data_IF_278213200247
#
_entry.id   IF_278213200247
#
_cell.length_a   1.000
_cell.length_b   1.000
_cell.length_c   1.000
_cell.angle_alpha   90.00
_cell.angle_beta   90.00
_cell.angle_gamma   90.00
#
_symmetry.space_group_name_H-M   'P 1'
#
loop_
_entity.id
_entity.type
_entity.pdbx_description
1 polymer ?
#
# COMPACT_ATOMS: atom_id res chain seq x y z
N UNK A 1 -2.90 -17.76 -11.74
CA UNK A 1 -4.20 -17.46 -12.14
C UNK A 1 -5.51 -16.90 -11.49
N UNK A 2 -5.81 -17.40 -10.40
CA UNK A 2 -6.87 -16.41 -8.92
C UNK A 2 -6.63 -15.33 -10.08
N UNK A 3 -5.44 -14.70 -9.72
CA UNK A 3 -4.75 -12.97 -9.65
C UNK A 3 -5.33 -12.51 -10.96
N UNK A 4 -5.29 -13.41 -12.83
CA UNK A 4 -6.07 -13.15 -13.67
C UNK A 4 -7.56 -13.05 -13.92
N UNK A 5 -8.03 -13.76 -12.66
CA UNK A 5 -9.59 -13.74 -13.05
C UNK A 5 -10.14 -12.06 -11.69
N UNK A 6 -8.91 -11.84 -10.74
CA UNK A 6 -8.97 -10.75 -10.40
C UNK A 6 -8.82 -9.74 -11.01
N UNK A 7 -7.59 -9.57 -11.79
CA UNK A 7 -7.28 -8.67 -13.05
C UNK A 7 -8.36 -7.98 -14.03
N UNK A 8 -8.88 -9.14 -14.45
CA UNK A 8 -10.15 -9.42 -15.10
C UNK A 8 -11.39 -8.42 -15.23
N UNK A 9 -11.82 -8.62 -13.51
CA UNK A 9 -13.00 -8.01 -13.10
C UNK A 9 -12.74 -6.47 -12.50
N UNK A 10 -11.37 -6.33 -12.03
CA UNK A 10 -11.10 -4.71 -12.16
C UNK A 10 -10.85 -3.86 -12.75
N UNK A 11 -10.48 -4.54 -14.18
CA UNK A 11 -10.11 -4.31 -15.80
C UNK A 11 -11.59 -3.68 -16.28
N UNK A 12 -12.50 -4.46 -15.79
CA UNK A 12 -14.05 -4.36 -16.09
C UNK A 12 -14.96 -3.53 -14.32
N UNK A 13 -14.43 -3.20 -13.77
CA UNK A 13 -14.95 -2.91 -12.75
C UNK A 13 -16.12 -2.08 -12.35
N UNK A 14 -17.33 -2.57 -11.84
CA UNK A 14 -18.70 -1.75 -12.15
C UNK A 14 -19.00 -2.29 -13.14
N UNK A 15 -18.59 -2.98 -14.04
CA UNK A 15 -19.89 -3.70 -15.04
C UNK A 15 -19.99 -5.12 -15.26
N UNK A 16 -20.78 -5.55 -15.32
CA UNK A 16 -21.68 -7.17 -15.60
C UNK A 16 -20.58 -7.83 -16.82
N UNK A 17 -19.68 -8.48 -16.02
CA UNK A 17 -18.90 -9.85 -17.54
C UNK A 17 -19.60 -11.41 -17.09
N UNK A 18 -20.34 -11.96 -18.47
CA UNK A 18 -20.15 -13.21 -18.07
C UNK A 18 -19.24 -14.27 -18.21
N UNK A 19 -19.81 -15.12 -17.28
CA UNK A 19 -18.69 -15.97 -16.44
C UNK A 19 -18.10 -16.90 -17.88
N UNK A 20 -18.73 -16.82 -18.99
CA UNK A 20 -18.17 -17.61 -20.01
C UNK A 20 -17.51 -16.94 -20.77
N UNK A 21 -17.67 -15.28 -20.88
CA UNK A 21 -16.30 -13.86 -21.49
C UNK A 21 -15.12 -14.61 -20.13
N UNK A 22 -15.35 -14.48 -19.20
CA UNK A 22 -14.12 -14.39 -18.49
C UNK A 22 -13.37 -15.67 -18.90
N UNK A 23 -13.76 -16.92 -18.76
CA UNK A 23 -13.61 -18.44 -19.25
C UNK A 23 -12.55 -18.32 -20.43
N UNK A 24 -12.90 -17.72 -21.61
CA UNK A 24 -13.23 -17.62 -22.90
C UNK A 24 -11.84 -16.80 -22.77
N UNK A 25 -11.57 -15.34 -22.32
CA UNK A 25 -10.37 -14.50 -22.86
C UNK A 25 -9.56 -15.16 -22.06
N UNK A 26 -9.38 -15.62 -20.59
CA UNK A 26 -8.26 -16.68 -19.88
C UNK A 26 -8.02 -17.53 -20.05
N UNK A 27 -8.65 -17.99 -20.85
CA UNK A 27 -8.52 -19.85 -21.09
C UNK A 27 -8.64 -21.09 -20.25
N UNK A 28 -9.85 -20.00 -19.51
CA UNK A 28 -9.85 -21.50 -18.22
C UNK A 28 -11.60 -21.97 -18.58
N UNK A 29 -11.76 -22.99 -17.64
CA UNK A 29 -13.18 -23.39 -17.08
C UNK A 29 -14.33 -22.30 -16.93
N UNK A 30 -15.68 -22.60 -17.20
CA UNK A 30 -16.57 -21.85 -16.35
C UNK A 30 -16.39 -22.12 -15.08
N UNK A 31 -16.51 -23.70 -14.72
CA UNK A 31 -16.12 -24.30 -13.17
C UNK A 31 -15.16 -23.02 -12.67
N UNK A 32 -13.90 -23.72 -13.32
CA UNK A 32 -12.85 -22.75 -12.64
C UNK A 32 -13.16 -21.69 -12.22
N UNK A 33 -13.64 -20.61 -13.18
CA UNK A 33 -14.12 -19.16 -12.91
C UNK A 33 -15.14 -18.74 -11.74
N UNK A 34 -15.92 -20.00 -11.63
CA UNK A 34 -16.57 -19.84 -10.55
C UNK A 34 -16.41 -19.95 -8.88
N UNK A 35 -15.26 -21.27 -9.08
CA UNK A 35 -13.93 -21.60 -8.38
C UNK A 35 -13.18 -20.35 -7.47
N UNK A 36 -13.09 -19.05 -8.66
CA UNK A 36 -11.82 -18.49 -8.63
C UNK A 36 -12.81 -17.01 -7.67
N UNK A 37 -14.37 -16.72 -8.66
CA UNK A 37 -15.01 -15.99 -7.86
C UNK A 37 -15.44 -16.42 -6.55
N UNK A 38 -15.86 -17.45 -6.25
CA UNK A 38 -16.18 -17.91 -5.00
C UNK A 38 -15.21 -17.71 -3.64
N UNK A 39 -13.86 -17.74 -4.07
CA UNK A 39 -12.87 -17.15 -2.80
C UNK A 39 -12.49 -16.16 -2.80
N UNK A 40 -12.51 -14.80 -4.13
CA UNK A 40 -12.94 -14.04 -4.33
C UNK A 40 -13.39 -13.23 -3.04
N UNK A 41 -14.37 -13.64 -3.00
CA UNK A 41 -15.92 -13.30 -1.86
C UNK A 41 -15.66 -14.02 -0.70
N UNK A 42 -14.51 -14.77 -0.53
CA UNK A 42 -14.45 -15.48 0.97
C UNK A 42 -13.30 -14.49 0.95
N UNK A 43 -12.21 -13.70 0.41
CA UNK A 43 -11.27 -12.26 0.86
C UNK A 43 -12.42 -11.69 0.84
N UNK A 44 -13.28 -11.48 0.76
CA UNK A 44 -14.36 -10.06 0.98
C UNK A 44 -14.32 -8.92 -0.39
N UNK A 45 -14.03 -9.59 -1.75
CA UNK A 45 -14.41 -8.94 -3.25
C UNK A 45 -15.65 -8.89 -2.75
N UNK A 46 -16.71 -7.66 -2.97
CA UNK A 46 -17.72 -7.05 -3.47
C UNK A 46 -18.38 -8.01 -4.72
N UNK A 47 -18.41 -8.69 -5.20
CA UNK A 47 -18.31 -9.26 -6.53
C UNK A 47 -20.19 -9.81 -6.28
N UNK A 48 -21.03 -8.63 -7.32
CA UNK A 48 -22.36 -8.97 -7.14
C UNK A 48 -22.53 -10.42 -8.62
N UNK A 49 -23.47 -11.12 -8.83
CA UNK A 49 -23.68 -12.29 -9.52
C UNK A 49 -25.32 -11.95 -9.75
N UNK A 50 -25.47 -12.43 -10.91
CA UNK A 50 -26.90 -12.32 -11.40
C UNK A 50 -27.02 -13.38 -12.57
N UNK A 51 -27.59 -14.55 -12.77
CA UNK A 51 -28.30 -15.25 -13.54
C UNK A 51 -27.61 -14.74 -15.19
N UNK A 52 -28.34 -13.69 -15.35
CA UNK A 52 -28.11 -13.85 -16.90
C UNK A 52 -27.13 -12.91 -17.21
N UNK A 53 -26.28 -11.68 -16.59
CA UNK A 53 -25.47 -10.64 -16.95
C UNK A 53 -24.01 -11.16 -15.94
N UNK A 54 -23.80 -12.06 -15.45
CA UNK A 54 -22.08 -13.08 -15.15
C UNK A 54 -22.33 -12.21 -13.47
N UNK A 55 -20.96 -11.65 -13.51
CA UNK A 55 -20.29 -11.22 -12.39
C UNK A 55 -19.61 -9.80 -12.28
N UNK A 56 -19.83 -8.81 -11.33
CA UNK A 56 -19.64 -7.45 -11.31
C UNK A 56 -19.06 -7.24 -10.42
N UNK A 57 -17.78 -6.83 -10.16
CA UNK A 57 -16.87 -6.51 -9.13
C UNK A 57 -17.29 -5.22 -8.73
N UNK A 58 -18.00 -4.45 -7.22
CA UNK A 58 -18.48 -3.49 -7.12
C UNK A 58 -17.57 -2.41 -7.22
N UNK A 59 -17.93 -0.97 -7.87
CA UNK A 59 -16.72 0.00 -8.06
C UNK A 59 -16.06 0.29 -7.06
N UNK A 60 -16.91 0.25 -5.46
CA UNK A 60 -16.41 0.78 -4.50
C UNK A 60 -15.27 -0.62 -3.10
N UNK A 61 -14.95 -1.69 -3.97
CA UNK A 61 -14.66 -2.83 -3.19
C UNK A 61 -13.04 -2.62 -3.71
N UNK A 62 -12.48 -2.00 -2.30
CA UNK A 62 -11.29 -1.99 -1.63
C UNK A 62 -10.48 -3.23 -1.16
N UNK A 63 -9.83 -3.80 -1.68
CA UNK A 63 -9.03 -4.73 -0.85
C UNK A 63 -7.69 -4.42 -1.67
N UNK A 64 -6.71 -4.42 -0.65
CA UNK A 64 -5.77 -4.05 -1.29
C UNK A 64 -5.16 -5.49 -1.57
N UNK A 65 -4.51 -5.49 -2.43
CA UNK A 65 -3.92 -6.91 -3.55
C UNK A 65 -2.65 -6.59 -4.11
N UNK A 66 -1.54 -7.37 -3.95
CA UNK A 66 -0.12 -7.38 -5.55
C UNK A 66 -0.84 -7.02 -6.36
N UNK A 67 -1.79 -7.46 -7.01
CA UNK A 67 -2.23 -7.11 -8.57
C UNK A 67 -2.47 -6.10 -8.56
N UNK A 68 -3.61 -5.05 -7.94
CA UNK A 68 -3.79 -3.62 -7.93
C UNK A 68 -2.55 -2.58 -7.62
N UNK A 69 -1.84 -3.01 -7.11
CA UNK A 69 -0.88 -2.44 -6.57
C UNK A 69 0.23 -2.22 -7.78
N UNK A 70 0.51 -3.46 -8.25
CA UNK A 70 1.35 -3.32 -9.41
C UNK A 70 1.04 -3.09 -10.77
N UNK A 71 -0.67 -2.90 -11.21
CA UNK A 71 -1.29 -2.07 -11.91
C UNK A 71 -0.65 -0.88 -12.05
N UNK A 72 -0.42 -0.16 -10.71
CA UNK A 72 -0.10 1.67 -10.89
C UNK A 72 1.35 1.81 -10.60
N UNK A 73 2.40 0.83 -10.52
CA UNK A 73 3.90 0.76 -10.53
C UNK A 73 4.40 1.30 -11.80
N UNK A 74 5.15 1.82 -11.51
CA UNK A 74 5.94 2.85 -12.84
C UNK A 74 7.14 1.13 -13.32
N UNK A 75 7.65 0.73 -12.29
CA UNK A 75 8.38 -0.65 -12.63
C UNK A 75 8.63 -1.66 -11.42
N UNK A 76 8.61 -2.58 -11.93
CA UNK A 76 9.12 -4.22 -11.27
C UNK A 76 9.42 -4.06 -9.76
N UNK A 77 9.02 -3.46 -8.52
CA UNK A 77 9.30 -3.68 -7.13
C UNK A 77 8.39 -5.13 -6.77
N UNK A 78 9.49 -5.81 -6.12
CA UNK A 78 9.50 -6.38 -4.53
C UNK A 78 8.37 -6.22 -3.16
N UNK A 79 7.15 -6.42 -3.81
CA UNK A 79 5.97 -5.92 -2.96
C UNK A 79 5.16 -7.37 -2.30
N UNK A 80 5.18 -7.12 -1.13
CA UNK A 80 3.95 -8.70 -0.42
C UNK A 80 3.15 -7.56 0.54
N UNK A 81 1.90 -8.50 -0.21
CA UNK A 81 0.54 -8.03 0.42
C UNK A 81 0.12 -8.97 1.34
N UNK A 82 -0.21 -8.62 2.68
CA UNK A 82 -0.78 -9.50 4.00
C UNK A 82 -2.74 -9.24 4.13
N UNK A 83 -3.20 -9.74 4.66
CA UNK A 83 -4.38 -9.55 4.77
C UNK A 83 -4.92 -8.69 6.42
N UNK A 84 -3.42 -9.75 7.27
CA UNK A 84 -3.21 -9.28 8.71
C UNK A 84 -1.91 -9.55 9.09
N UNK A 85 -1.14 -8.44 9.94
CA UNK A 85 0.72 -8.86 10.46
C UNK A 85 0.35 -8.43 11.69
N UNK A 86 1.03 -8.48 12.60
CA UNK A 86 1.48 -7.88 14.14
C UNK A 86 1.77 -6.55 13.66
N UNK A 87 3.26 -6.28 12.86
CA UNK A 87 3.25 -4.92 12.87
C UNK A 87 4.37 -5.05 11.37
N UNK A 88 4.05 -4.44 9.93
CA UNK A 88 4.62 -4.60 8.56
C UNK A 88 6.29 -3.99 9.11
N UNK A 89 6.25 -3.26 9.91
CA UNK A 89 7.94 -3.06 10.54
C UNK A 89 8.76 -3.83 11.12
N UNK A 90 7.69 -5.00 11.70
CA UNK A 90 8.32 -6.10 12.44
C UNK A 90 8.55 -7.47 11.45
N UNK A 91 7.35 -7.18 10.36
CA UNK A 91 7.66 -8.46 9.49
C UNK A 91 8.74 -8.24 8.34
N UNK A 92 9.07 -6.66 7.89
CA UNK A 92 9.51 -6.54 7.31
C UNK A 92 11.41 -6.88 7.18
N UNK A 93 11.49 -6.59 8.44
CA UNK A 93 12.86 -7.29 8.92
C UNK A 93 13.48 -8.65 8.51
N UNK A 94 12.75 -9.41 8.97
CA UNK A 94 12.61 -11.05 8.26
C UNK A 94 13.73 -10.91 6.76
N UNK A 95 13.45 -9.78 5.68
CA UNK A 95 13.49 -10.24 4.51
C UNK A 95 15.32 -9.14 4.69
N UNK A 96 16.10 -9.15 3.39
CA UNK A 96 17.50 -9.01 2.87
C UNK A 96 17.76 -8.58 1.99
N UNK A 97 16.58 -7.91 0.86
CA UNK A 97 16.42 -7.73 -0.20
C UNK A 97 16.45 -6.28 0.12
N UNK A 98 17.13 -5.19 -1.23
CA UNK A 98 18.49 -3.99 -1.49
C UNK A 98 16.89 -2.91 -1.42
N UNK A 99 15.87 -3.12 -1.69
CA UNK A 99 14.43 -2.81 -1.75
C UNK A 99 12.83 -3.52 -1.69
N UNK A 100 12.04 -3.59 -0.59
CA UNK A 100 11.23 -4.30 -0.81
C UNK A 100 9.94 -3.80 0.32
N UNK A 101 9.31 -3.62 -0.66
CA UNK A 101 7.46 -3.29 0.28
C UNK A 101 7.12 -4.33 1.04
N UNK A 102 6.63 -4.11 2.08
CA UNK A 102 5.24 -5.01 2.98
C UNK A 102 3.92 -3.82 2.78
N UNK A 103 2.77 -3.96 2.60
CA UNK A 103 1.76 -4.00 3.02
C UNK A 103 0.77 -4.73 3.64
N UNK A 104 -0.44 -4.42 4.35
CA UNK A 104 -1.21 -5.04 5.59
C UNK A 104 -2.59 -4.40 4.94
N UNK A 105 -3.71 -5.17 5.11
CA UNK A 105 -5.00 -4.12 5.27
C UNK A 105 -5.47 -4.16 7.12
N UNK A 106 -4.69 -4.88 7.88
CA UNK A 106 -4.50 -4.59 8.92
C UNK A 106 -3.19 -5.23 10.16
N UNK A 107 -2.69 -4.24 11.47
CA UNK A 107 -1.94 -4.61 12.01
C UNK A 107 -2.71 -4.57 13.33
N UNK A 108 -2.15 -5.81 13.88
CA UNK A 108 -2.87 -5.96 15.13
C UNK A 108 -2.14 -5.28 16.78
N UNK A 109 -0.68 -5.04 16.29
CA UNK A 109 0.58 -4.61 17.05
C UNK A 109 1.09 -3.29 16.60
N UNK A 110 0.19 -2.70 15.34
CA UNK A 110 1.01 -1.45 15.00
C UNK A 110 1.60 -0.23 16.12
N UNK A 111 2.82 -0.14 15.68
CA UNK A 111 3.54 1.03 16.70
C UNK A 111 4.31 2.30 15.81
N UNK A 112 3.30 3.38 16.73
CA UNK A 112 4.08 4.71 16.62
C UNK A 112 5.20 5.17 17.00
N UNK A 113 5.84 6.44 16.61
CA UNK A 113 6.79 7.10 17.59
C UNK A 113 6.81 7.36 18.56
N UNK A 114 7.69 6.94 19.22
CA UNK A 114 7.80 6.77 21.03
C UNK A 114 7.38 5.41 21.51
N UNK A 115 7.04 4.34 20.36
CA UNK A 115 6.62 3.43 20.89
C UNK A 115 5.04 2.88 21.53
N UNK A 116 4.17 4.10 21.62
CA UNK A 116 2.76 4.07 21.69
C UNK A 116 2.18 3.23 20.59
N UNK A 117 0.81 2.80 20.82
CA UNK A 117 0.17 2.00 19.78
C UNK A 117 -0.41 2.72 18.28
N UNK A 118 -0.09 2.34 17.25
CA UNK A 118 -0.66 3.16 15.87
C UNK A 118 -1.55 2.02 15.73
N UNK A 119 -3.38 2.74 15.96
CA UNK A 119 -4.43 2.02 15.83
C UNK A 119 -4.52 1.44 14.44
N UNK A 120 -4.19 0.42 14.05
CA UNK A 120 -4.85 0.36 12.02
C UNK A 120 -5.57 -1.05 11.54
N UNK A 121 -6.81 -0.82 11.49
CA UNK A 121 -8.12 -1.50 11.44
C UNK A 121 -7.84 -1.89 10.07
N UNK A 122 -8.80 -3.14 9.90
CA UNK A 122 -8.93 -3.50 8.14
C UNK A 122 -9.80 -3.09 7.58
N UNK A 123 -9.36 -2.39 6.62
CA UNK A 123 -9.49 -1.68 5.09
C UNK A 123 -9.93 -0.45 5.09
N UNK A 124 -9.41 -0.02 6.31
CA UNK A 124 -9.49 2.08 6.17
C UNK A 124 -8.20 2.52 6.68
N UNK A 125 -7.16 2.24 6.35
CA UNK A 125 -5.87 2.98 5.66
C UNK A 125 -4.93 2.15 4.86
N UNK A 126 -3.50 2.61 4.72
CA UNK A 126 -2.36 2.18 3.90
C UNK A 126 -1.73 2.14 5.20
N UNK A 127 -1.44 0.94 5.35
CA UNK A 127 -0.21 0.73 6.70
C UNK A 127 0.96 -0.12 5.59
N UNK A 128 1.99 0.41 5.63
CA UNK A 128 2.94 -0.61 4.99
C UNK A 128 4.57 -0.08 5.58
N UNK A 129 5.99 -0.95 5.28
CA UNK A 129 6.46 -0.69 5.44
C UNK A 129 8.14 -0.61 4.17
N UNK A 130 8.62 -0.01 4.13
CA UNK A 130 9.59 -0.05 3.15
C UNK A 130 11.08 -0.55 3.09
N UNK A 131 11.45 -1.50 3.02
CA UNK A 131 13.37 -1.88 3.29
C UNK A 131 13.86 -1.06 2.11
N UNK A 132 15.30 -0.05 2.63
CA UNK A 132 16.04 -0.20 1.97
C UNK A 132 17.53 -0.48 2.57
N UNK A 133 18.70 -1.00 1.05
CA UNK A 133 19.69 -1.25 1.54
C UNK A 133 20.47 -0.15 0.89
N UNK A 134 20.67 0.89 1.19
CA UNK A 134 20.99 2.33 0.51
C UNK A 134 22.84 2.05 0.66
N UNK A 135 23.48 2.89 -0.74
CA UNK A 135 25.21 3.24 -0.33
C UNK A 135 24.57 4.72 0.36
N UNK A 136 24.72 4.79 1.35
CA UNK A 136 24.49 6.18 2.31
C UNK A 136 25.35 6.29 3.41
N UNK A 137 26.46 7.38 3.62
CA UNK A 137 26.64 7.73 5.17
C UNK A 137 25.91 8.05 6.06
N UNK A 138 26.32 7.90 7.27
CA UNK A 138 25.06 8.42 8.49
C UNK A 138 25.57 9.91 8.04
N UNK A 139 26.28 10.68 7.80
CA UNK A 139 26.39 12.00 7.55
C UNK A 139 24.92 12.39 6.53
N UNK A 140 24.74 11.81 5.62
CA UNK A 140 23.63 12.59 4.36
C UNK A 140 22.27 11.71 5.04
N UNK A 141 22.06 11.33 6.31
CA UNK A 141 20.89 10.50 6.69
C UNK A 141 19.50 11.61 6.74
N UNK A 142 19.77 13.35 7.16
CA UNK A 142 18.73 14.36 6.99
C UNK A 142 18.51 14.40 6.04
N UNK A 143 18.93 14.65 5.20
CA UNK A 143 18.93 15.10 3.59
C UNK A 143 18.35 14.02 2.60
N UNK A 144 18.47 13.05 3.67
CA UNK A 144 18.03 11.34 2.28
C UNK A 144 16.60 11.33 3.29
N UNK A 145 16.24 11.65 4.46
CA UNK A 145 14.77 11.53 4.99
C UNK A 145 14.36 12.51 4.17
N UNK A 146 14.41 13.63 4.15
CA UNK A 146 13.71 15.08 3.45
C UNK A 146 13.04 14.48 2.32
N UNK A 147 14.08 13.81 1.67
CA UNK A 147 13.88 13.00 0.51
C UNK A 147 12.45 11.91 0.15
N UNK A 148 12.93 11.15 1.21
CA UNK A 148 11.52 10.12 1.63
C UNK A 148 10.15 10.56 2.18
N UNK A 149 10.48 12.00 2.98
CA UNK A 149 9.12 12.52 3.56
C UNK A 149 8.99 13.30 2.57
N UNK A 150 9.50 14.27 1.67
CA UNK A 150 8.69 14.68 0.37
C UNK A 150 8.29 13.71 -0.41
N UNK A 151 8.95 12.33 -0.92
CA UNK A 151 8.29 11.58 -1.51
C UNK A 151 6.99 11.05 -1.46
N UNK A 152 6.85 10.45 0.46
CA UNK A 152 5.30 9.73 0.47
C UNK A 152 4.67 11.43 0.39
N UNK A 153 4.48 12.18 0.49
CA UNK A 153 3.35 13.58 0.65
C UNK A 153 3.49 13.94 -0.77
N UNK A 154 3.93 13.80 -1.74
CA UNK A 154 4.01 13.60 -2.78
C UNK A 154 2.91 13.11 -3.70
N UNK A 155 3.53 11.51 -3.75
CA UNK A 155 2.91 10.39 -3.95
C UNK A 155 1.39 10.19 -3.54
N UNK A 156 1.12 10.69 -2.19
CA UNK A 156 -0.73 11.15 -1.73
C UNK A 156 -0.93 11.82 -2.61
N UNK A 157 -0.17 13.20 -2.56
CA UNK A 157 -1.44 14.62 -3.08
C UNK A 157 -1.21 14.27 -4.78
N UNK A 158 -0.55 13.47 -5.66
CA UNK A 158 -0.90 13.19 -6.50
C UNK A 158 -2.19 12.65 -7.09
N UNK A 159 -2.79 11.73 -6.29
CA UNK A 159 -4.08 10.77 -6.25
C UNK A 159 -5.31 11.87 -5.31
N UNK A 160 -4.91 12.84 -4.91
CA UNK A 160 -5.96 13.65 -3.62
C UNK A 160 -6.29 14.79 -4.23
N UNK A 161 -5.37 15.36 -4.89
CA UNK A 161 -5.35 17.18 -4.83
C UNK A 161 -5.22 18.15 -3.19
N UNK A 162 -4.89 17.06 -2.43
CA UNK A 162 -4.95 17.66 -0.84
C UNK A 162 -3.98 17.99 -0.71
N UNK A 163 -3.45 18.71 0.17
CA UNK A 163 -1.77 19.52 0.13
C UNK A 163 -1.92 18.95 1.79
N UNK A 164 -0.38 18.14 1.88
CA UNK A 164 -0.07 17.11 2.73
C UNK A 164 1.16 18.02 3.67
N UNK A 165 1.50 18.04 5.16
CA UNK A 165 2.84 18.13 5.30
C UNK A 165 3.40 17.13 6.69
N UNK A 166 4.86 16.97 6.75
CA UNK A 166 4.91 16.28 7.56
C UNK A 166 5.40 17.35 8.57
N UNK A 167 4.95 16.79 9.83
CA UNK A 167 5.48 17.44 10.99
C UNK A 167 6.78 17.52 11.55
N UNK A 168 7.89 17.82 12.68
CA UNK A 168 8.63 17.33 13.18
C UNK A 168 8.75 16.30 14.40
N UNK A 169 7.56 15.44 14.33
CA UNK A 169 6.80 14.01 15.05
C UNK A 169 6.90 13.05 14.04
N UNK A 170 7.68 13.48 12.62
CA UNK A 170 7.19 12.52 11.56
C UNK A 170 5.36 11.82 11.59
N UNK A 171 4.47 12.77 11.70
CA UNK A 171 3.12 13.03 11.82
C UNK A 171 2.77 13.67 9.92
N UNK A 172 1.80 13.02 9.33
CA UNK A 172 1.86 13.03 8.05
C UNK A 172 0.19 13.66 8.67
N UNK A 173 0.40 15.20 8.35
CA UNK A 173 -0.80 16.26 8.30
C UNK A 173 -1.99 16.94 7.39
N UNK A 174 -2.54 16.79 7.64
CA UNK A 174 -3.67 18.13 6.88
C UNK A 174 -4.23 19.34 7.96
N UNK A 175 -3.12 20.76 7.54
CA UNK A 175 -3.57 21.58 8.41
C UNK A 175 -3.03 21.30 9.23
N UNK A 176 -3.11 21.43 10.69
CA UNK A 176 -3.15 20.76 11.68
C UNK A 176 -3.75 19.33 12.46
N UNK A 177 -4.39 18.81 11.72
CA UNK A 177 -4.87 17.61 11.64
C UNK A 177 -4.02 16.27 11.47
N UNK A 178 -3.64 15.42 12.50
CA UNK A 178 -2.94 14.28 11.88
C UNK A 178 -4.12 13.24 11.49
N UNK A 179 -3.55 12.73 10.55
CA UNK A 179 -3.98 11.66 9.01
C UNK A 179 -2.87 10.13 9.60
N UNK A 180 -2.03 10.51 9.82
CA UNK A 180 -1.28 9.26 9.97
C UNK A 180 0.32 9.81 10.49
N UNK A 181 1.12 8.59 10.37
CA UNK A 181 2.67 9.11 10.61
C UNK A 181 3.60 7.89 10.14
N UNK A 182 4.90 8.52 10.07
CA UNK A 182 6.08 7.73 9.82
C UNK A 182 6.92 7.57 10.65
N UNK A 183 7.07 6.65 10.59
CA UNK A 183 8.57 5.36 11.95
C UNK A 183 9.47 5.00 11.09
N UNK A 184 10.56 5.94 11.31
CA UNK A 184 11.81 5.05 10.37
C UNK A 184 12.80 4.83 11.24
N UNK A 185 13.51 4.30 11.27
CA UNK A 185 14.45 3.01 11.63
C UNK A 185 15.69 2.99 10.74
N UNK A 186 16.75 3.15 10.88
CA UNK A 186 18.07 3.29 10.72
C UNK A 186 19.42 2.49 11.35
N UNK A 187 19.88 1.42 10.73
CA UNK A 187 20.73 0.61 11.00
C UNK A 187 22.28 1.02 10.01
N UNK A 188 23.05 1.54 10.72
CA UNK A 188 24.64 1.62 10.77
C UNK A 188 25.75 0.65 11.06
N UNK A 189 26.81 1.12 10.38
CA UNK A 189 27.83 0.28 10.91
C UNK A 189 28.93 1.53 11.67
N UNK A 190 29.35 1.33 12.99
CA UNK A 190 29.53 2.21 13.83
C UNK A 190 31.05 3.22 13.41
N UNK A 191 32.09 1.70 12.82
CA UNK A 191 33.23 2.39 11.98
C UNK A 191 33.28 3.11 10.97
N UNK A 192 32.34 2.56 9.92
CA UNK A 192 32.46 3.26 9.03
C UNK A 192 31.54 3.96 8.43
N UNK A 193 30.32 4.30 9.42
CA UNK A 193 29.58 4.91 9.43
C UNK A 193 28.67 4.27 8.01
N UNK A 194 28.66 3.29 7.47
CA UNK A 194 27.88 3.19 6.59
C UNK A 194 26.51 2.71 6.74
N UNK A 195 25.54 3.17 6.08
CA UNK A 195 24.19 2.58 6.56
C UNK A 195 23.80 1.20 5.49
N UNK A 196 23.27 0.65 6.68
CA UNK A 196 23.11 -1.02 5.74
C UNK A 196 22.08 -1.25 6.15
N UNK A 197 21.11 -0.38 6.57
CA UNK A 197 19.60 -0.98 6.36
C UNK A 197 18.47 0.30 6.92
N UNK A 198 17.38 1.06 6.10
CA UNK A 198 16.67 1.89 6.28
C UNK A 198 15.10 1.29 6.06
N UNK A 199 14.45 0.97 7.16
CA UNK A 199 13.05 0.55 7.59
C UNK A 199 12.08 1.80 7.80
N UNK A 200 11.53 2.27 7.06
CA UNK A 200 10.28 3.39 6.59
C UNK A 200 8.70 2.74 6.89
N UNK A 201 8.17 2.61 7.84
CA UNK A 201 6.89 2.51 8.21
C UNK A 201 5.77 3.58 8.07
N UNK A 202 4.91 3.28 7.12
CA UNK A 202 3.90 4.06 6.90
C UNK A 202 2.59 4.17 7.20
N UNK A 203 1.89 4.67 7.96
CA UNK A 203 0.72 4.37 8.10
C UNK A 203 -0.61 5.71 8.12
N UNK A 204 -1.55 5.56 7.28
CA UNK A 204 -2.48 6.57 7.16
C UNK A 204 -3.76 6.24 7.27
N UNK A 205 -4.75 7.02 7.95
CA UNK A 205 -5.94 6.65 7.80
C UNK A 205 -7.06 7.20 6.59
N UNK A 206 -7.38 6.44 5.62
CA UNK A 206 -7.66 6.41 4.44
C UNK A 206 -9.61 6.84 4.58
N UNK A 207 -10.04 5.89 4.96
CA UNK A 207 -11.44 5.89 5.39
C UNK A 207 -11.96 6.29 6.86
N UNK A 208 -13.07 6.99 6.99
CA UNK A 208 -13.23 7.71 8.12
C UNK A 208 -13.46 6.25 9.03
N UNK A 209 -13.35 6.48 10.21
CA UNK A 209 -13.19 5.70 11.85
C UNK A 209 -13.27 6.39 13.37
N UNK A 210 -12.50 5.90 13.45
CA UNK A 210 -11.97 6.34 15.41
C UNK A 210 -10.76 7.72 14.79
N UNK A 211 -10.48 7.45 13.97
CA UNK A 211 -9.21 9.01 13.63
C UNK A 211 -9.65 9.72 12.27
N UNK A 212 -9.27 11.08 12.31
CA UNK A 212 -9.67 11.69 11.04
C UNK A 212 -8.62 10.97 9.73
N UNK A 213 -9.44 11.43 8.72
CA UNK A 213 -8.96 10.26 7.73
C UNK A 213 -9.41 11.06 6.44
N UNK A 214 -8.63 11.01 5.19
CA UNK A 214 -8.94 11.44 4.25
C UNK A 214 -9.90 11.56 3.41
N UNK A 215 -10.99 10.94 3.91
CA UNK A 215 -12.23 10.62 3.47
C UNK A 215 -12.77 11.63 3.96
N UNK A 216 -12.41 12.35 5.12
CA UNK A 216 -13.19 13.43 5.74
C UNK A 216 -12.84 14.69 5.19
N UNK A 217 -11.92 14.77 4.42
CA UNK A 217 -11.51 15.85 3.78
C UNK A 217 -11.97 15.75 2.68
N UNK A 218 -12.22 14.92 1.79
CA UNK A 218 -12.37 14.53 0.56
C UNK A 218 -13.86 14.41 -0.03
N UNK A 219 -14.58 13.74 1.12
CA UNK A 219 -15.99 13.05 0.78
C UNK A 219 -15.74 12.06 -0.56
N UNK A 220 -15.18 11.73 -0.79
CA UNK A 220 -15.29 10.38 -2.21
C UNK A 220 -13.95 9.41 -1.75
N UNK A 221 -14.53 8.27 -2.48
CA UNK A 221 -13.58 7.32 -2.04
C UNK A 221 -12.18 7.32 -2.88
N UNK A 222 -11.15 6.88 -2.23
CA UNK A 222 -9.96 7.46 -2.40
C UNK A 222 -9.12 5.40 -2.68
N UNK A 223 -8.17 4.89 -4.23
CA UNK A 223 -7.71 4.26 -3.94
C UNK A 223 -6.58 3.78 -2.82
N UNK A 224 -7.16 2.72 -2.31
CA UNK A 224 -5.35 2.57 -1.52
C UNK A 224 -4.60 1.99 -2.04
N UNK A 225 -4.58 1.28 -2.96
CA UNK A 225 -3.81 0.39 -3.91
C UNK A 225 -2.75 1.56 -4.99
N UNK A 226 -3.54 2.51 -5.37
CA UNK A 226 -3.26 3.39 -6.23
C UNK A 226 -2.04 4.41 -5.17
N UNK A 227 -2.73 4.56 -4.27
CA UNK A 227 -1.69 5.18 -2.93
C UNK A 227 -0.84 5.12 -2.55
N UNK A 228 -0.68 3.72 -2.49
CA UNK A 228 0.66 2.77 -2.00
C UNK A 228 1.38 2.98 -3.20
N UNK A 229 0.69 2.19 -4.58
CA UNK A 229 1.81 2.35 -5.63
C UNK A 229 2.46 4.00 -6.03
N UNK A 230 1.22 5.06 -6.13
CA UNK A 230 2.51 6.29 -6.48
C UNK A 230 3.09 6.76 -5.04
N UNK A 231 3.40 6.43 -3.96
CA UNK A 231 4.13 6.42 -3.14
C UNK A 231 5.38 5.69 -3.14
N UNK A 232 4.93 4.96 -3.38
CA UNK A 232 6.44 3.51 -3.72
C UNK A 232 7.49 4.45 -5.26
N UNK A 233 6.80 4.84 -6.26
CA UNK A 233 6.90 5.47 -7.57
C UNK A 233 7.82 6.71 -7.16
N UNK A 234 7.08 7.08 -6.31
CA UNK A 234 7.89 8.51 -5.60
C UNK A 234 9.43 8.55 -5.22
N UNK A 235 9.41 7.65 -3.99
CA UNK A 235 10.22 7.41 -3.02
C UNK A 235 10.97 6.28 -3.95
N UNK A 236 11.02 5.59 -5.08
CA UNK A 236 12.11 4.86 -5.81
C UNK A 236 12.41 5.53 -6.63
N UNK A 237 11.76 6.87 -7.44
CA UNK A 237 12.29 7.72 -7.95
C UNK A 237 13.34 8.26 -7.74
N UNK A 238 13.04 8.56 -6.75
CA UNK A 238 13.63 9.92 -6.24
C UNK A 238 15.06 9.25 -5.41
N UNK A 239 15.34 8.25 -4.66
CA UNK A 239 15.80 7.08 -4.31
C UNK A 239 17.06 6.11 -4.74
N UNK A 240 16.83 5.75 -6.42
CA UNK A 240 17.21 4.89 -7.48
C UNK A 240 18.63 4.99 -6.95
N UNK A 241 19.22 6.29 -7.39
CA UNK A 241 20.53 6.21 -7.68
C UNK A 241 21.64 5.96 -6.18
N UNK A 242 20.92 5.88 -5.10
CA UNK A 242 21.43 5.30 -4.01
C UNK A 242 21.42 3.98 -3.74
N UNK A 243 20.69 2.86 -4.35
CA UNK A 243 20.57 1.48 -4.38
C UNK A 243 20.99 1.01 -5.53
N UNK A 244 21.98 1.58 -6.70
CA UNK A 244 22.92 1.04 -7.28
C UNK A 244 24.40 0.84 -6.50
#
# INVERSE_FOLDING_TARGET
MREKVLNYLEETKGDFISGEQIATDLKITRTAVWKHIKYLRELGYDIESTKKMGYKLNINSDILSYVKVNTHLDKAIDIKIYKQLSSTNKEIRQYTNKFLVIATEEQTEGIANGGSKFYSPDGKGVYMSILMQPNLKLGDIHTFMDLINSAIVNGIEKNTTVRLSISDKNDILYEDKKLGGILSQVNYEYVTQDIYEIIIGIGMYIYSGNYFSLWDILGKYCNRSEIIASIINEIYADISIFLD
#
